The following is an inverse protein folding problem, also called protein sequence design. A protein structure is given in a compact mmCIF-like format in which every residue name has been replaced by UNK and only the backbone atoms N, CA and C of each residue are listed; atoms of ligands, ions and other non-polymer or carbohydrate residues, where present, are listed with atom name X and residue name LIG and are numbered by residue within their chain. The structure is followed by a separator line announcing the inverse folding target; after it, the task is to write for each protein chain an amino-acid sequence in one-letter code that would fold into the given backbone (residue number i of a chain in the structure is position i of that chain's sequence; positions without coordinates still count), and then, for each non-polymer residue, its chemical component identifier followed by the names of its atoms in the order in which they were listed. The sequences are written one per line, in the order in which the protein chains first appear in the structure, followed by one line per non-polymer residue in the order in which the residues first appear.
data_IF_579452320819
#
_entry.id   IF_579452320819
#
_cell.length_a   1.000
_cell.length_b   1.000
_cell.length_c   1.000
_cell.angle_alpha   90.00
_cell.angle_beta   90.00
_cell.angle_gamma   90.00
#
_symmetry.space_group_name_H-M   'P 1'
#
loop_
_entity.id
_entity.type
_entity.pdbx_description
1 polymer ?
#
# COMPACT_ATOMS: atom_id res chain seq x y z
N UNK A 1 48.35 7.64 -50.26
CA UNK A 1 47.96 8.04 -48.83
C UNK A 1 46.77 8.40 -48.24
N UNK A 2 46.39 7.02 -47.63
CA UNK A 2 45.00 7.30 -46.88
C UNK A 2 45.25 7.57 -45.58
N UNK A 3 44.65 8.97 -45.37
CA UNK A 3 43.85 9.19 -44.01
C UNK A 3 42.49 8.81 -43.75
N UNK A 4 42.95 7.89 -42.60
CA UNK A 4 41.84 6.80 -41.76
C UNK A 4 41.04 8.13 -40.90
N UNK A 5 40.31 8.91 -40.85
CA UNK A 5 39.66 9.62 -40.04
C UNK A 5 38.77 8.84 -38.87
N UNK A 6 39.54 9.07 -37.54
CA UNK A 6 38.56 7.83 -36.85
C UNK A 6 37.36 9.10 -36.05
N UNK A 7 36.16 8.28 -36.11
CA UNK A 7 35.19 8.87 -34.90
C UNK A 7 35.02 7.94 -33.88
N UNK A 8 35.46 9.21 -32.81
CA UNK A 8 35.47 8.76 -31.41
C UNK A 8 33.55 8.92 -30.91
N UNK A 9 33.16 8.01 -31.25
CA UNK A 9 31.39 8.12 -30.74
C UNK A 9 31.72 7.87 -29.02
N UNK A 10 31.00 8.97 -28.37
CA UNK A 10 30.66 9.77 -26.76
C UNK A 10 29.64 8.65 -27.11
N UNK A 11 29.54 7.45 -26.16
CA UNK A 11 28.26 7.52 -25.70
C UNK A 11 28.10 7.73 -24.41
N UNK A 12 27.24 8.74 -24.39
CA UNK A 12 26.43 9.41 -23.67
C UNK A 12 25.85 8.15 -22.62
N UNK A 13 26.11 7.68 -21.34
CA UNK A 13 25.79 6.62 -20.39
C UNK A 13 24.36 7.89 -19.85
N UNK A 14 23.39 7.85 -20.15
CA UNK A 14 22.22 8.35 -19.38
C UNK A 14 22.29 7.24 -17.63
N UNK A 15 22.48 7.38 -16.87
CA UNK A 15 22.32 6.45 -15.32
C UNK A 15 21.26 7.68 -15.31
N UNK A 16 19.79 6.42 -15.50
CA UNK A 16 18.58 6.98 -14.80
C UNK A 16 18.56 5.79 -13.62
N UNK A 17 19.01 7.13 -12.53
CA UNK A 17 18.85 7.14 -11.08
C UNK A 17 17.24 6.71 -11.06
N UNK A 18 17.11 5.27 -10.85
CA UNK A 18 16.13 4.64 -10.10
C UNK A 18 15.97 5.05 -8.60
N UNK A 19 15.27 6.28 -7.89
CA UNK A 19 14.88 6.75 -6.96
C UNK A 19 14.62 5.84 -6.10
N UNK A 20 15.59 4.88 -5.17
CA UNK A 20 15.64 4.38 -4.37
C UNK A 20 14.62 5.25 -3.19
N UNK A 21 13.70 4.43 -3.12
CA UNK A 21 12.53 5.15 -1.58
C UNK A 21 13.33 5.09 -0.58
N UNK A 22 13.56 6.15 -0.45
CA UNK A 22 14.40 6.71 0.85
C UNK A 22 13.91 6.70 2.07
N UNK A 23 13.01 5.54 2.42
CA UNK A 23 12.80 4.89 3.70
C UNK A 23 13.63 4.14 4.08
N UNK A 24 13.72 3.91 5.22
CA UNK A 24 14.31 3.35 5.99
C UNK A 24 13.53 2.67 7.47
N UNK A 25 13.73 1.42 6.98
CA UNK A 25 13.04 0.56 7.95
C UNK A 25 13.80 0.18 9.44
N UNK A 26 13.40 0.66 10.19
CA UNK A 26 14.06 0.50 11.96
C UNK A 26 13.52 -0.84 12.34
N UNK A 27 13.71 -1.78 12.16
CA UNK A 27 13.43 -3.25 13.18
C UNK A 27 14.13 -3.11 14.27
N UNK A 28 13.32 -3.90 15.14
CA UNK A 28 14.15 -3.83 16.84
C UNK A 28 15.49 -4.36 16.70
N UNK A 29 16.15 -3.47 16.82
CA UNK A 29 17.81 -3.32 16.10
C UNK A 29 17.99 -3.87 17.80
N UNK A 30 17.93 -5.10 18.11
CA UNK A 30 19.01 -5.41 19.22
C UNK A 30 20.24 -5.95 18.59
N UNK A 31 20.81 -5.12 18.30
CA UNK A 31 22.70 -5.25 18.36
C UNK A 31 22.63 -7.19 18.77
N UNK A 32 23.23 -7.80 17.46
CA UNK A 32 23.37 -8.69 17.76
C UNK A 32 24.74 -9.31 18.79
N UNK A 33 24.09 -9.19 19.64
CA UNK A 33 24.85 -9.99 21.23
C UNK A 33 24.57 -11.55 20.68
N UNK A 34 25.24 -12.23 20.72
CA UNK A 34 25.40 -13.98 20.89
C UNK A 34 24.56 -14.53 21.88
N UNK A 35 24.53 -13.81 23.06
CA UNK A 35 23.60 -14.29 24.08
C UNK A 35 22.15 -13.81 24.00
N UNK A 36 21.20 -15.23 24.15
CA UNK A 36 19.96 -15.49 23.91
C UNK A 36 19.06 -14.68 24.89
N UNK A 37 19.20 -13.62 24.78
CA UNK A 37 18.07 -12.42 25.55
C UNK A 37 17.00 -13.38 25.06
N UNK A 38 15.62 -14.26 26.32
CA UNK A 38 14.66 -14.60 26.00
C UNK A 38 13.78 -13.42 25.26
N UNK A 39 13.46 -14.09 24.15
CA UNK A 39 12.05 -13.07 23.17
C UNK A 39 11.62 -12.89 23.79
N UNK A 40 10.97 -12.36 24.79
CA UNK A 40 8.88 -12.32 25.17
C UNK A 40 8.39 -12.38 23.70
N UNK A 41 7.58 -13.38 24.04
CA UNK A 41 7.04 -13.64 22.82
C UNK A 41 5.79 -12.61 22.90
N UNK A 42 6.04 -11.96 21.98
CA UNK A 42 5.03 -10.48 21.19
C UNK A 42 3.53 -11.20 20.80
N UNK A 43 2.27 -10.53 21.48
CA UNK A 43 1.15 -10.89 20.90
C UNK A 43 1.20 -10.27 19.28
N UNK A 44 0.22 -11.03 18.43
CA UNK A 44 0.10 -10.46 17.01
C UNK A 44 -0.71 -9.22 16.98
N UNK A 45 -0.21 -8.12 16.02
CA UNK A 45 -0.90 -6.81 16.30
C UNK A 45 -2.37 -6.83 16.00
N UNK A 46 -2.96 -6.21 16.16
CA UNK A 46 -4.81 -6.25 16.88
C UNK A 46 -5.30 -5.20 16.07
N UNK A 47 -6.36 -5.11 15.37
CA UNK A 47 -7.02 -3.94 14.82
C UNK A 47 -7.41 -3.97 13.32
N UNK A 48 -8.36 -3.21 12.78
CA UNK A 48 -8.71 -3.37 11.46
C UNK A 48 -7.35 -3.22 10.20
N UNK A 49 -8.00 -3.38 9.52
CA UNK A 49 -6.54 -2.85 8.13
C UNK A 49 -7.35 -1.25 8.25
N UNK A 50 -6.70 -0.81 7.19
CA UNK A 50 -6.65 0.95 6.94
C UNK A 50 -7.09 1.30 7.93
N UNK A 51 -6.25 1.52 9.41
CA UNK A 51 -6.82 2.10 10.60
C UNK A 51 -5.45 2.73 10.92
N UNK A 52 -5.33 4.09 11.27
CA UNK A 52 -3.98 4.69 11.68
C UNK A 52 -4.55 5.13 12.94
N UNK A 53 -3.46 4.41 14.01
CA UNK A 53 -4.27 5.22 15.11
C UNK A 53 -2.72 6.47 15.43
N UNK A 54 -2.92 7.59 15.44
CA UNK A 54 -2.13 8.35 15.94
C UNK A 54 -1.46 8.82 16.81
N UNK A 55 -0.18 9.02 17.05
CA UNK A 55 0.49 9.37 18.52
C UNK A 55 0.88 10.79 18.44
N UNK A 56 0.37 11.80 19.07
CA UNK A 56 0.57 13.30 19.03
C UNK A 56 0.43 13.49 20.46
N UNK A 57 0.84 14.85 20.94
CA UNK A 57 0.67 15.94 22.08
C UNK A 57 -0.48 16.80 21.84
N UNK A 58 -0.67 17.60 22.65
CA UNK A 58 -1.91 18.03 22.37
C UNK A 58 -1.58 19.60 21.50
N UNK A 59 -0.42 19.92 22.03
CA UNK A 59 0.22 21.21 21.46
C UNK A 59 0.82 20.83 20.11
N UNK A 60 0.86 20.08 20.06
CA UNK A 60 1.38 19.61 18.21
C UNK A 60 0.05 19.10 17.42
N UNK A 61 -1.17 18.71 17.89
CA UNK A 61 -2.31 18.20 17.58
C UNK A 61 -3.07 19.61 17.68
N UNK A 62 -3.12 20.32 17.00
CA UNK A 62 -4.04 21.67 17.25
C UNK A 62 -5.11 21.16 15.64
N UNK A 63 -5.69 22.61 15.46
CA UNK A 63 -7.20 22.69 14.21
C UNK A 63 -6.12 22.49 12.89
N UNK A 64 -5.04 22.85 12.52
CA UNK A 64 -4.60 22.95 11.36
C UNK A 64 -3.76 21.74 11.09
N UNK A 65 -2.95 20.91 12.22
CA UNK A 65 -2.57 19.96 12.12
C UNK A 65 -4.12 18.66 11.73
N UNK A 66 -4.79 18.80 12.60
CA UNK A 66 -6.04 17.91 12.39
C UNK A 66 -6.66 18.09 11.05
N UNK A 67 -6.38 19.19 10.53
CA UNK A 67 -6.87 19.26 9.18
C UNK A 67 -6.45 18.76 8.18
N UNK A 68 -4.89 19.24 8.43
CA UNK A 68 -3.74 18.52 7.21
C UNK A 68 -4.05 16.98 7.08
N UNK A 69 -3.74 16.19 8.82
CA UNK A 69 -3.61 14.82 8.76
C UNK A 69 -4.66 14.21 7.56
N UNK A 70 -6.40 14.80 8.32
CA UNK A 70 -7.43 14.63 7.66
C UNK A 70 -7.25 14.52 6.11
N UNK A 71 -7.05 15.72 5.76
CA UNK A 71 -6.89 15.90 3.82
C UNK A 71 -6.16 14.63 3.42
N UNK A 72 -4.80 14.40 3.62
CA UNK A 72 -4.32 13.32 3.80
C UNK A 72 -4.78 11.87 3.64
N UNK A 73 -5.34 11.47 4.83
CA UNK A 73 -5.50 10.21 5.32
C UNK A 73 -6.44 9.83 5.28
N UNK A 74 -7.71 10.45 5.56
CA UNK A 74 -9.19 10.91 5.08
C UNK A 74 -9.33 10.98 3.62
N UNK A 75 -8.64 11.59 3.08
CA UNK A 75 -9.08 11.70 1.59
C UNK A 75 -10.10 10.52 1.28
N UNK A 76 -10.97 10.67 0.34
CA UNK A 76 -11.82 10.07 -0.59
C UNK A 76 -11.34 9.14 -1.37
N UNK A 77 -11.28 7.70 -1.55
CA UNK A 77 -11.03 6.92 -2.08
C UNK A 77 -11.67 6.76 -3.65
N UNK A 78 -10.60 7.30 -4.51
CA UNK A 78 -11.13 7.86 -5.94
C UNK A 78 -11.55 7.64 -6.74
N UNK A 79 -11.68 6.29 -6.93
CA UNK A 79 -12.51 5.04 -7.64
C UNK A 79 -13.74 4.89 -6.85
N UNK A 80 -14.15 5.30 -5.69
CA UNK A 80 -15.92 4.51 -5.36
C UNK A 80 -16.74 5.85 -4.93
N UNK A 81 -18.21 4.92 -5.97
CA UNK A 81 -18.88 5.87 -6.40
C UNK A 81 -19.53 6.70 -4.73
N UNK A 82 -19.57 5.72 -3.68
CA UNK A 82 -19.73 6.46 -2.69
C UNK A 82 -18.11 6.93 -2.03
N UNK A 83 -17.79 8.21 -1.16
CA UNK A 83 -16.94 8.52 -1.12
C UNK A 83 -16.56 7.67 0.43
N UNK A 84 -15.33 6.97 0.05
CA UNK A 84 -14.74 6.46 1.57
C UNK A 84 -13.64 6.83 1.99
N UNK A 85 -13.22 6.77 3.34
CA UNK A 85 -11.57 7.49 3.33
C UNK A 85 -10.76 6.31 3.50
N UNK A 86 -9.60 6.80 2.95
CA UNK A 86 -8.47 5.92 2.70
C UNK A 86 -7.84 5.40 4.06
N UNK A 87 -8.43 6.03 5.09
CA UNK A 87 -7.74 5.59 6.47
C UNK A 87 -8.81 5.97 7.23
N UNK A 88 -9.13 5.28 8.47
CA UNK A 88 -9.69 5.60 9.73
C UNK A 88 -9.11 5.79 10.08
N UNK A 89 -8.81 7.41 11.46
CA UNK A 89 -7.94 7.81 11.47
C UNK A 89 -8.30 7.95 13.57
N UNK A 90 -7.71 7.57 14.59
CA UNK A 90 -8.16 7.49 15.66
C UNK A 90 -6.60 8.43 16.34
N UNK A 91 -6.92 9.64 17.41
CA UNK A 91 -5.58 9.85 17.95
C UNK A 91 -5.44 9.14 19.36
N UNK A 92 -4.60 9.32 19.89
CA UNK A 92 -4.05 9.06 21.19
C UNK A 92 -2.80 9.62 21.60
N UNK A 93 -3.00 10.57 22.76
CA UNK A 93 -1.76 11.07 23.57
C UNK A 93 -0.75 10.06 23.73
N UNK A 94 0.44 10.33 24.10
CA UNK A 94 1.61 9.39 24.69
C UNK A 94 1.19 8.38 25.69
N UNK A 95 0.32 9.49 26.66
CA UNK A 95 0.06 9.16 28.02
C UNK A 95 -1.09 7.65 28.16
N UNK A 96 -2.19 8.08 27.06
CA UNK A 96 -3.28 6.97 26.78
C UNK A 96 -2.65 5.66 25.98
N UNK A 97 -1.15 5.78 25.14
CA UNK A 97 -0.72 4.86 24.47
C UNK A 97 -0.27 3.80 25.74
N UNK A 98 0.37 4.85 26.96
CA UNK A 98 1.26 3.76 28.12
C UNK A 98 0.65 3.22 28.67
N UNK A 99 -0.82 3.36 29.32
CA UNK A 99 -1.65 3.62 30.69
C UNK A 99 -2.83 2.32 29.98
N UNK A 100 -2.44 1.72 29.09
CA UNK A 100 -3.19 0.54 28.60
C UNK A 100 -2.45 -0.39 27.59
N UNK A 101 -2.27 -1.32 27.60
CA UNK A 101 -1.71 -2.64 26.93
C UNK A 101 -2.08 -3.18 25.60
N UNK A 102 -3.54 -2.84 25.50
CA UNK A 102 -4.48 -2.56 24.27
C UNK A 102 -4.11 -2.10 23.14
N UNK A 103 -4.04 -0.82 23.89
CA UNK A 103 -3.70 0.45 22.96
C UNK A 103 -2.05 0.33 22.31
N UNK A 104 -1.83 -0.26 23.23
CA UNK A 104 -0.15 -1.19 22.22
C UNK A 104 -0.10 -1.69 21.22
N UNK A 105 -1.06 -2.62 21.44
CA UNK A 105 -1.25 -3.79 20.46
C UNK A 105 -1.92 -3.47 19.34
N UNK A 106 -2.43 -2.15 19.23
CA UNK A 106 -3.07 -1.73 18.26
C UNK A 106 -1.79 -2.03 16.38
N UNK A 107 -2.23 -1.88 15.21
CA UNK A 107 -1.52 -2.33 14.09
C UNK A 107 -0.26 -1.63 13.48
N UNK A 108 -1.31 -0.46 13.12
CA UNK A 108 -0.77 1.03 12.86
C UNK A 108 -0.34 2.56 13.16
N UNK A 109 0.73 2.81 13.71
CA UNK A 109 0.93 3.83 14.29
C UNK A 109 1.40 5.09 13.15
N UNK A 110 0.82 5.93 13.43
CA UNK A 110 1.33 7.69 13.07
C UNK A 110 1.83 8.25 14.29
N UNK A 111 2.82 8.44 14.15
CA UNK A 111 4.05 9.38 15.61
C UNK A 111 4.53 10.63 15.08
N UNK A 112 3.71 11.49 15.44
CA UNK A 112 3.76 13.07 14.78
C UNK A 112 4.57 13.38 16.16
N UNK A 113 5.76 13.94 15.83
CA UNK A 113 6.60 14.67 16.90
C UNK A 113 6.98 16.11 16.52
N UNK A 114 6.92 16.68 17.01
CA UNK A 114 7.85 18.38 16.84
C UNK A 114 9.52 18.15 17.87
N UNK A 115 10.29 18.27 16.91
CA UNK A 115 11.65 17.44 17.31
C UNK A 115 12.72 19.33 18.60
N UNK A 116 11.13 20.59 17.89
CA UNK A 116 11.90 21.80 18.39
C UNK A 116 11.22 21.63 19.65
N UNK A 117 10.25 21.14 20.34
CA UNK A 117 10.18 20.44 21.66
C UNK A 117 10.57 19.19 22.17
N UNK A 118 11.77 19.12 22.89
CA UNK A 118 12.47 18.18 23.32
C UNK A 118 11.61 17.65 24.96
N UNK A 119 10.78 18.65 25.55
CA UNK A 119 10.21 18.33 26.33
C UNK A 119 8.87 17.04 26.06
N UNK A 120 8.40 17.49 24.58
CA UNK A 120 7.63 16.65 24.10
C UNK A 120 7.65 15.10 24.40
N UNK A 121 6.45 14.17 24.88
CA UNK A 121 6.56 13.10 25.20
C UNK A 121 6.03 12.65 24.29
N UNK A 122 5.52 12.65 23.26
CA UNK A 122 6.04 12.31 21.43
C UNK A 122 7.33 12.53 21.02
N UNK A 123 7.86 13.50 21.75
CA UNK A 123 9.34 13.44 20.72
C UNK A 123 9.84 12.73 21.63
N UNK A 124 10.32 13.03 22.87
CA UNK A 124 10.85 11.95 23.77
C UNK A 124 10.92 10.44 23.19
N UNK A 125 9.15 9.77 22.85
CA UNK A 125 9.22 8.20 22.58
C UNK A 125 9.67 8.21 20.91
N UNK A 126 9.88 9.13 19.83
CA UNK A 126 10.43 8.99 18.65
C UNK A 126 11.93 9.01 18.86
N UNK A 127 12.61 10.12 19.55
CA UNK A 127 13.80 9.99 19.49
C UNK A 127 14.41 8.52 20.56
N UNK A 128 13.75 8.17 21.67
CA UNK A 128 14.05 6.57 21.71
C UNK A 128 14.26 5.63 21.08
N UNK A 129 13.05 5.63 20.34
CA UNK A 129 12.64 4.69 19.10
C UNK A 129 13.98 4.46 17.87
N UNK A 130 14.13 5.67 17.64
CA UNK A 130 14.95 5.83 16.19
C UNK A 130 16.60 6.06 16.33
N UNK A 131 16.91 5.66 18.12
CA UNK A 131 18.40 5.65 18.87
C UNK A 131 18.92 6.82 18.74
N UNK A 132 20.13 7.60 19.51
CA UNK A 132 21.12 8.39 19.49
C UNK A 132 21.45 8.75 18.29
N UNK A 133 21.98 7.84 17.41
CA UNK A 133 22.82 8.28 16.20
C UNK A 133 21.90 8.35 15.07
N UNK A 134 21.08 8.18 14.75
CA UNK A 134 20.15 9.01 13.96
C UNK A 134 18.90 10.26 14.12
N UNK A 135 19.20 10.00 15.47
CA UNK A 135 18.31 11.24 16.25
C UNK A 135 19.59 12.64 16.26
N UNK A 136 20.79 12.14 15.68
CA UNK A 136 22.16 13.12 15.73
C UNK A 136 22.20 13.62 14.43
N UNK A 137 21.78 12.41 13.53
CA UNK A 137 22.04 12.76 11.95
C UNK A 137 20.83 13.96 11.17
N UNK A 138 19.52 13.69 12.22
CA UNK A 138 18.01 14.19 11.64
C UNK A 138 18.82 15.75 12.02
N UNK A 139 19.30 15.96 13.39
CA UNK A 139 19.39 17.17 14.05
C UNK A 139 20.64 18.11 13.51
N UNK A 140 21.64 17.24 12.61
CA UNK A 140 22.64 17.83 11.94
C UNK A 140 22.22 18.08 10.90
N UNK A 141 21.72 17.52 9.88
CA UNK A 141 20.62 17.50 8.85
C UNK A 141 19.46 18.50 8.76
N UNK A 142 19.19 19.07 9.75
CA UNK A 142 17.88 19.53 9.66
C UNK A 142 16.90 18.79 8.57
N UNK A 143 16.87 17.38 7.89
CA UNK A 143 16.05 17.28 7.21
C UNK A 143 15.48 15.87 7.66
N UNK A 144 14.27 15.47 7.66
CA UNK A 144 13.73 14.26 7.92
C UNK A 144 13.79 13.33 6.84
N UNK A 145 13.86 12.20 7.41
CA UNK A 145 13.76 10.99 6.10
C UNK A 145 12.46 10.15 7.23
N UNK A 146 12.02 9.82 6.00
CA UNK A 146 10.93 8.82 6.42
C UNK A 146 11.58 7.42 7.15
N UNK A 147 11.00 7.41 8.72
CA UNK A 147 11.49 6.49 9.54
C UNK A 147 10.55 5.21 9.40
N UNK A 148 10.34 3.92 9.26
CA UNK A 148 9.12 2.71 9.37
C UNK A 148 10.01 2.28 10.52
N UNK A 149 8.91 2.03 11.75
CA UNK A 149 9.39 0.66 12.94
C UNK A 149 8.87 -0.15 12.64
N UNK A 150 8.94 -1.46 13.22
CA UNK A 150 8.37 -2.42 13.14
C UNK A 150 8.77 -2.80 14.32
N UNK A 151 7.16 -4.04 14.88
CA UNK A 151 7.38 -4.70 15.89
C UNK A 151 8.14 -4.27 17.48
N UNK A 152 6.66 -2.71 17.76
CA UNK A 152 7.70 -2.33 18.85
C UNK A 152 6.78 -3.19 19.98
N UNK A 153 5.78 -2.97 20.20
CA UNK A 153 4.80 -3.80 21.02
C UNK A 153 4.11 -5.23 20.83
N UNK A 154 3.73 -4.91 19.50
CA UNK A 154 3.35 -6.27 18.96
C UNK A 154 3.98 -6.84 17.58
N UNK A 155 3.85 -8.11 17.59
CA UNK A 155 4.18 -8.57 16.01
C UNK A 155 3.49 -8.29 14.74
N UNK A 156 3.92 -8.08 13.63
CA UNK A 156 2.71 -7.48 12.29
C UNK A 156 2.65 -5.84 12.65
N UNK A 157 3.72 -5.20 13.69
CA UNK A 157 3.06 -3.46 14.17
C UNK A 157 3.93 -2.68 13.39
N UNK A 158 3.41 -1.67 12.68
CA UNK A 158 4.00 -0.34 11.88
C UNK A 158 3.92 0.47 12.91
N UNK A 159 4.80 1.42 13.26
CA UNK A 159 4.81 3.08 13.29
C UNK A 159 5.50 3.70 12.10
N UNK A 160 4.60 4.19 11.82
CA UNK A 160 5.51 5.56 10.91
C UNK A 160 5.95 6.43 11.68
N UNK A 161 7.50 7.23 11.99
CA UNK A 161 7.58 8.45 12.13
C UNK A 161 7.67 9.47 11.56
N UNK A 162 6.58 10.22 11.51
CA UNK A 162 6.54 11.99 10.90
C UNK A 162 6.81 12.96 11.92
N UNK A 163 8.35 13.24 11.55
CA UNK A 163 9.28 14.56 12.75
C UNK A 163 9.60 15.36 11.79
N UNK A 164 9.70 16.50 12.31
CA UNK A 164 10.22 17.78 11.99
C UNK A 164 10.51 18.85 12.66
N UNK A 165 10.96 19.85 12.99
CA UNK A 165 11.35 20.87 13.22
C UNK A 165 10.22 22.25 13.77
N UNK A 166 9.55 22.02 14.38
CA UNK A 166 7.85 22.84 14.12
C UNK A 166 7.18 22.54 13.31
N UNK A 167 6.03 23.14 13.29
CA UNK A 167 4.56 23.02 12.78
C UNK A 167 4.89 22.88 10.90
N UNK A 168 4.95 23.86 10.66
CA UNK A 168 5.97 24.64 8.98
C UNK A 168 6.63 23.38 8.76
N UNK A 169 7.34 22.83 9.27
CA UNK A 169 8.30 21.71 8.75
C UNK A 169 7.41 20.14 8.53
N UNK A 170 6.61 20.12 9.64
CA UNK A 170 5.54 18.89 9.78
C UNK A 170 4.93 18.60 9.11
N UNK A 171 4.19 19.67 8.76
CA UNK A 171 3.25 20.01 7.16
C UNK A 171 4.07 19.96 6.60
N UNK A 172 5.20 20.17 5.62
CA UNK A 172 5.88 20.30 4.45
C UNK A 172 5.94 18.65 4.46
N UNK A 173 6.50 17.76 5.51
CA UNK A 173 6.72 16.66 5.73
C UNK A 173 5.51 15.60 5.34
N UNK A 174 3.99 15.64 5.73
CA UNK A 174 3.56 15.18 5.29
C UNK A 174 3.40 15.59 4.08
N UNK A 175 2.92 16.63 2.89
CA UNK A 175 2.52 17.13 2.00
C UNK A 175 3.13 16.21 0.72
N UNK A 176 4.94 16.37 1.36
CA UNK A 176 6.05 15.76 0.47
C UNK A 176 6.18 14.14 0.43
N UNK A 177 6.06 13.33 1.92
CA UNK A 177 6.33 12.15 2.18
C UNK A 177 4.47 11.07 2.01
N UNK A 178 3.88 12.01 1.61
CA UNK A 178 2.23 11.26 2.56
C UNK A 178 2.62 9.75 1.04
N UNK A 179 2.89 10.00 0.00
CA UNK A 179 2.83 8.65 -1.02
C UNK A 179 3.74 7.57 -0.40
N UNK A 180 4.72 8.04 0.08
CA UNK A 180 5.64 7.34 0.98
C UNK A 180 5.14 6.49 1.83
N UNK A 181 4.61 7.16 2.80
CA UNK A 181 4.31 7.10 3.94
C UNK A 181 2.67 5.69 3.50
N UNK A 182 1.79 5.93 2.63
CA UNK A 182 0.69 5.01 2.04
C UNK A 182 1.43 4.18 1.75
N UNK A 183 2.16 4.01 0.90
CA UNK A 183 3.11 2.99 0.60
C UNK A 183 3.67 1.92 1.40
N UNK A 184 4.52 2.55 2.55
CA UNK A 184 4.92 1.60 4.11
C UNK A 184 3.98 1.06 4.62
N UNK A 185 2.45 1.56 4.58
CA UNK A 185 1.77 1.46 5.63
C UNK A 185 0.63 0.03 4.95
N UNK A 186 0.96 -0.08 3.42
CA UNK A 186 0.02 -1.04 2.51
C UNK A 186 0.78 -1.93 2.61
N UNK A 187 2.45 -2.29 2.60
CA UNK A 187 3.33 -2.98 2.24
C UNK A 187 3.12 -3.72 4.00
N UNK A 188 3.71 -2.92 4.72
CA UNK A 188 3.14 -3.59 6.66
C UNK A 188 2.07 -4.25 6.48
N UNK A 189 0.89 -3.65 6.08
CA UNK A 189 -0.30 -4.59 6.03
C UNK A 189 -0.79 -5.79 5.32
N UNK A 190 -0.10 -5.84 4.07
CA UNK A 190 -0.23 -7.16 3.08
C UNK A 190 -0.36 -8.25 3.77
N UNK A 191 0.85 -8.90 4.59
CA UNK A 191 1.04 -10.24 5.80
C UNK A 191 -0.45 -10.08 5.76
N UNK A 192 -1.39 -9.21 6.44
CA UNK A 192 -1.76 -9.54 7.55
C UNK A 192 -3.63 -9.67 6.31
N UNK A 193 -3.60 -8.75 5.20
CA UNK A 193 -4.45 -8.85 4.27
C UNK A 193 -4.13 -10.39 3.43
N UNK A 194 -3.29 -10.38 3.15
CA UNK A 194 -3.20 -11.80 2.28
C UNK A 194 -3.96 -12.77 3.71
N UNK A 195 -3.10 -12.97 4.73
CA UNK A 195 -3.35 -14.14 5.52
C UNK A 195 -5.27 -13.91 5.77
N UNK A 196 -5.92 -12.83 5.61
CA UNK A 196 -7.54 -12.76 5.51
C UNK A 196 -7.93 -12.97 4.72
N UNK A 197 -7.59 -13.41 3.13
CA UNK A 197 -7.81 -13.99 2.00
C UNK A 197 -8.01 -15.39 1.95
N UNK A 198 -7.36 -16.00 3.19
CA UNK A 198 -7.26 -17.05 2.74
C UNK A 198 -7.24 -18.12 4.50
N UNK A 199 -8.36 -17.05 4.51
CA UNK A 199 -8.70 -17.73 6.32
C UNK A 199 -9.57 -18.74 6.22
N UNK A 200 -10.48 -18.84 5.48
CA UNK A 200 -11.25 -19.81 4.80
C UNK A 200 -10.73 -21.59 4.19
N UNK A 201 -9.16 -21.05 4.03
CA UNK A 201 -8.50 -22.03 3.20
C UNK A 201 -8.41 -21.43 1.25
N UNK A 202 -8.27 -22.90 0.73
CA UNK A 202 -7.79 -22.22 -0.98
C UNK A 202 -8.32 -23.34 -1.86
N UNK A 203 -9.20 -22.94 -2.49
CA UNK A 203 -9.74 -23.94 -3.25
C UNK A 203 -9.05 -24.64 -4.13
N UNK A 204 -8.22 -25.78 -4.38
CA UNK A 204 -7.48 -26.46 -5.02
C UNK A 204 -8.09 -26.94 -6.44
N UNK A 205 -8.94 -27.20 -5.99
CA UNK A 205 -9.80 -27.47 -7.44
C UNK A 205 -10.07 -26.50 -8.61
N UNK A 206 -10.75 -25.40 -8.23
CA UNK A 206 -10.94 -24.55 -9.51
C UNK A 206 -9.18 -24.09 -9.27
N UNK A 207 -8.50 -24.15 -8.54
CA UNK A 207 -6.59 -23.26 -9.10
C UNK A 207 -6.49 -24.56 -10.52
N UNK A 208 -6.88 -26.04 -10.02
CA UNK A 208 -6.53 -26.94 -10.99
C UNK A 208 -6.86 -26.78 -12.52
N UNK A 209 -8.52 -26.16 -12.05
CA UNK A 209 -8.79 -26.09 -13.47
C UNK A 209 -8.57 -24.66 -14.41
N UNK A 210 -8.38 -23.70 -13.80
CA UNK A 210 -7.25 -22.60 -14.19
C UNK A 210 -6.04 -23.18 -14.75
N UNK A 211 -5.29 -23.59 -14.18
CA UNK A 211 -3.83 -24.06 -14.81
C UNK A 211 -4.05 -25.16 -16.04
N UNK A 212 -4.96 -25.79 -15.94
CA UNK A 212 -5.58 -26.68 -17.38
C UNK A 212 -6.01 -25.93 -18.37
N UNK A 213 -6.94 -24.85 -18.27
CA UNK A 213 -7.24 -24.11 -19.14
C UNK A 213 -6.12 -22.91 -19.56
N UNK A 214 -5.72 -22.33 -18.77
CA UNK A 214 -4.79 -20.98 -19.43
C UNK A 214 -3.69 -21.43 -18.93
N UNK A 215 -2.74 -22.36 -18.14
CA UNK A 215 -1.62 -22.29 -17.83
C UNK A 215 -1.10 -21.27 -16.82
N UNK A 216 -2.14 -20.73 -16.26
CA UNK A 216 -2.03 -19.92 -15.03
C UNK A 216 -1.67 -20.39 -13.35
N UNK A 217 -0.66 -20.30 -12.73
CA UNK A 217 -0.85 -20.39 -11.69
C UNK A 217 -1.01 -19.38 -10.63
N UNK A 218 -2.71 -19.57 -10.27
CA UNK A 218 -3.51 -18.37 -9.37
C UNK A 218 -4.20 -19.16 -8.58
N UNK A 219 -3.87 -18.98 -7.00
CA UNK A 219 -4.22 -18.96 -5.89
C UNK A 219 -5.57 -18.47 -5.40
N UNK A 220 -6.65 -19.46 -5.48
CA UNK A 220 -7.94 -18.94 -5.52
C UNK A 220 -8.55 -19.67 -3.86
N UNK A 221 -8.92 -18.53 -3.06
CA UNK A 221 -9.93 -18.45 -2.17
C UNK A 221 -10.59 -19.71 -1.65
N UNK A 222 -11.27 -19.87 -0.84
CA UNK A 222 -12.10 -21.31 -0.77
C UNK A 222 -13.78 -20.73 -1.06
N UNK A 223 -13.43 -19.70 -0.71
CA UNK A 223 -15.27 -18.70 -0.94
C UNK A 223 -15.12 -18.30 -2.32
N UNK A 224 -14.58 -18.51 -3.21
CA UNK A 224 -14.76 -18.48 -4.82
C UNK A 224 -15.06 -19.60 -5.32
N UNK A 225 -16.04 -19.26 -6.29
CA UNK A 225 -16.64 -20.43 -7.06
C UNK A 225 -16.26 -19.95 -8.63
N UNK A 226 -15.84 -20.87 -9.21
CA UNK A 226 -16.08 -21.08 -11.05
C UNK A 226 -17.22 -20.69 -11.56
N UNK A 227 -17.72 -19.50 -11.74
CA UNK A 227 -18.76 -19.05 -12.34
C UNK A 227 -19.02 -19.57 -14.11
N UNK A 228 -17.61 -19.49 -14.78
CA UNK A 228 -17.70 -19.72 -15.99
C UNK A 228 -16.01 -20.37 -16.49
N UNK A 229 -15.79 -21.16 -17.42
CA UNK A 229 -14.33 -21.75 -18.06
C UNK A 229 -15.19 -22.00 -19.87
N UNK A 230 -14.68 -20.94 -20.26
CA UNK A 230 -15.04 -20.46 -21.60
C UNK A 230 -13.45 -21.08 -22.47
N UNK A 231 -13.39 -22.17 -22.91
CA UNK A 231 -12.26 -22.54 -23.24
C UNK A 231 -12.03 -21.86 -24.90
N UNK A 232 -13.05 -21.45 -25.14
CA UNK A 232 -13.13 -21.36 -27.29
C UNK A 232 -12.75 -19.63 -27.30
N UNK A 233 -13.65 -19.12 -25.95
CA UNK A 233 -12.63 -17.43 -25.73
C UNK A 233 -11.59 -16.95 -24.96
N UNK A 234 -11.39 -18.01 -24.05
CA UNK A 234 -10.29 -18.59 -23.41
C UNK A 234 -10.37 -17.18 -21.95
N UNK A 235 -11.53 -17.43 -21.17
CA UNK A 235 -12.00 -16.67 -20.24
C UNK A 235 -12.61 -17.91 -19.25
N UNK A 236 -12.35 -17.39 -17.85
CA UNK A 236 -12.10 -17.60 -16.66
C UNK A 236 -12.76 -16.78 -16.00
N UNK A 237 -14.00 -16.88 -15.34
CA UNK A 237 -14.61 -16.27 -14.15
C UNK A 237 -14.38 -16.69 -13.00
N UNK A 238 -14.58 -15.72 -11.90
CA UNK A 238 -14.24 -16.37 -10.45
C UNK A 238 -15.87 -15.61 -9.96
N UNK A 239 -16.31 -16.07 -9.25
CA UNK A 239 -17.29 -15.32 -8.25
C UNK A 239 -17.64 -15.67 -6.93
N UNK A 240 -17.68 -14.55 -6.36
CA UNK A 240 -17.93 -14.67 -4.90
C UNK A 240 -19.25 -13.85 -4.01
N UNK A 241 -19.87 -14.84 -3.49
CA UNK A 241 -21.01 -13.53 -2.94
C UNK A 241 -20.52 -13.89 -1.37
N UNK A 242 -21.20 -12.19 -0.94
CA UNK A 242 -20.95 -12.07 0.12
C UNK A 242 -22.46 -11.34 0.49
N UNK A 243 -23.11 -11.04 1.63
CA UNK A 243 -24.02 -9.68 2.16
C UNK A 243 -24.34 -8.80 1.34
N UNK A 244 -23.42 -7.75 1.07
CA UNK A 244 -23.30 -6.58 0.78
C UNK A 244 -22.79 -6.51 -0.73
N UNK A 245 -22.27 -8.12 -1.24
CA UNK A 245 -21.17 -7.37 -2.83
C UNK A 245 -21.37 -8.74 -2.85
N UNK A 246 -21.42 -9.23 -4.65
CA UNK A 246 -21.17 -9.78 -5.35
C UNK A 246 -19.26 -9.68 -5.76
N UNK A 247 -18.40 -10.16 -5.17
CA UNK A 247 -16.77 -9.75 -5.76
C UNK A 247 -17.16 -11.10 -6.75
N UNK A 248 -16.40 -10.58 -8.40
CA UNK A 248 -15.69 -11.25 -9.61
C UNK A 248 -14.56 -10.75 -10.07
N UNK A 249 -14.10 -12.13 -10.33
CA UNK A 249 -12.20 -12.09 -11.36
C UNK A 249 -12.58 -12.49 -12.37
N UNK A 250 -12.27 -12.28 -13.23
CA UNK A 250 -12.25 -12.22 -14.92
C UNK A 250 -10.81 -12.27 -15.22
N UNK A 251 -10.46 -13.19 -15.97
CA UNK A 251 -9.09 -13.76 -16.61
C UNK A 251 -9.31 -13.86 -18.07
N UNK A 252 -8.73 -13.21 -18.91
CA UNK A 252 -8.77 -13.90 -20.91
C UNK A 252 -7.69 -14.07 -20.87
N UNK A 253 -7.31 -14.94 -21.54
CA UNK A 253 -5.64 -14.60 -22.38
C UNK A 253 -5.97 -13.53 -23.86
N UNK A 254 -5.69 -13.00 -23.53
CA UNK A 254 -5.32 -11.80 -24.57
C UNK A 254 -4.47 -11.96 -26.12
N UNK A 255 -3.68 -12.82 -25.79
CA UNK A 255 -2.38 -13.27 -26.36
C UNK A 255 -1.50 -12.19 -26.94
N UNK A 256 -1.47 -11.74 -28.01
CA UNK A 256 -0.04 -10.16 -28.41
C UNK A 256 -1.09 -9.13 -28.02
N UNK A 257 -0.68 -7.86 -27.49
CA UNK A 257 -1.00 -6.93 -27.25
C UNK A 257 -0.26 -5.58 -28.52
N UNK A 258 -1.25 -5.44 -29.11
CA UNK A 258 -0.80 -3.79 -29.78
C UNK A 258 -0.53 -2.52 -28.97
N UNK A 259 0.22 -1.69 -29.43
CA UNK A 259 0.29 -0.30 -29.37
C UNK A 259 -0.90 0.11 -28.22
N UNK A 260 -1.82 -0.30 -29.39
CA UNK A 260 -3.13 0.81 -28.80
C UNK A 260 -4.29 0.14 -27.66
N UNK A 261 -3.31 -0.87 -27.24
CA UNK A 261 -4.02 -1.50 -26.15
C UNK A 261 -3.36 -0.97 -24.78
N UNK A 262 -2.34 -0.19 -24.38
CA UNK A 262 -1.91 0.69 -23.72
C UNK A 262 -2.87 1.84 -23.61
N UNK A 263 -3.46 2.17 -24.28
CA UNK A 263 -4.12 3.34 -24.62
C UNK A 263 -5.64 3.09 -23.45
N UNK A 264 -5.88 4.35 -23.16
CA UNK A 264 -7.13 4.38 -22.17
C UNK A 264 -8.34 3.70 -22.64
N UNK A 265 -8.60 4.28 -24.01
CA UNK A 265 -9.59 3.50 -24.94
C UNK A 265 -9.41 2.08 -25.18
N UNK A 266 -8.49 1.84 -25.33
CA UNK A 266 -7.42 0.05 -25.33
C UNK A 266 -8.11 -0.68 -24.28
N UNK A 267 -7.66 -0.62 -23.07
CA UNK A 267 -8.26 -0.79 -21.94
C UNK A 267 -9.48 -0.98 -21.35
N UNK A 268 -10.35 0.59 -21.50
CA UNK A 268 -11.92 0.31 -21.56
C UNK A 268 -12.65 -0.56 -23.03
N UNK A 269 -11.92 -0.79 -24.35
CA UNK A 269 -12.29 -1.89 -25.15
C UNK A 269 -11.81 -3.44 -24.65
N UNK A 270 -11.12 -3.57 -24.15
CA UNK A 270 -10.59 -4.77 -23.16
C UNK A 270 -11.49 -4.86 -22.14
N UNK A 271 -11.63 -4.26 -20.93
CA UNK A 271 -12.92 -4.36 -20.49
C UNK A 271 -14.26 -4.30 -20.50
N UNK A 272 -14.87 -3.74 -22.23
CA UNK A 272 -15.67 -3.67 -21.94
C UNK A 272 -16.19 -5.22 -22.35
N UNK A 273 -15.28 -6.04 -23.51
CA UNK A 273 -14.98 -7.23 -24.40
C UNK A 273 -15.49 -7.95 -22.77
N UNK A 274 -14.51 -8.07 -22.07
CA UNK A 274 -15.04 -8.80 -20.59
C UNK A 274 -16.34 -8.72 -20.31
N UNK A 275 -16.76 -7.29 -20.75
CA UNK A 275 -18.04 -7.11 -19.92
C UNK A 275 -19.38 -7.92 -20.75
N UNK A 276 -19.18 -8.53 -21.78
CA UNK A 276 -20.23 -9.29 -22.81
C UNK A 276 -20.52 -10.09 -22.17
N UNK A 277 -19.98 -11.06 -21.08
CA UNK A 277 -19.77 -12.01 -20.40
C UNK A 277 -21.11 -11.90 -18.91
N UNK A 278 -20.82 -10.61 -18.79
CA UNK A 278 -21.73 -10.42 -17.54
C UNK A 278 -23.02 -9.66 -17.73
N UNK A 279 -23.96 -10.13 -17.90
CA UNK A 279 -25.69 -10.10 -18.05
C UNK A 279 -26.47 -10.01 -17.42
N UNK A 280 -27.80 -9.06 -16.96
CA UNK A 280 -28.85 -9.19 -16.54
C UNK A 280 -30.09 -9.92 -16.80
N UNK A 281 -31.12 -9.89 -15.95
CA UNK A 281 -32.27 -10.38 -16.53
C UNK A 281 -32.82 -9.90 -18.05
N UNK A 282 -32.16 -8.57 -18.44
CA UNK A 282 -32.58 -8.08 -19.88
C UNK A 282 -32.41 -8.48 -20.65
N UNK A 283 -33.24 -8.97 -21.95
CA UNK A 283 -32.61 -9.32 -23.02
C UNK A 283 -31.38 -8.56 -23.85
N UNK A 284 -30.07 -8.90 -24.83
CA UNK A 284 -29.43 -8.42 -25.04
C UNK A 284 -28.82 -7.54 -23.85
N UNK A 285 -29.07 -7.34 -22.48
CA UNK A 285 -28.08 -6.63 -21.80
C UNK A 285 -26.54 -7.18 -21.23
N UNK A 286 -25.87 -6.22 -21.22
CA UNK A 286 -24.52 -6.73 -21.23
C UNK A 286 -23.72 -5.38 -20.26
N UNK A 287 -22.49 -5.60 -19.67
CA UNK A 287 -21.82 -4.60 -18.68
C UNK A 287 -20.71 -4.10 -19.38
N UNK A 288 -20.72 -2.57 -19.43
CA UNK A 288 -20.16 -1.69 -20.30
C UNK A 288 -19.44 -0.78 -18.94
N UNK A 289 -18.28 -0.24 -19.26
CA UNK A 289 -17.67 1.17 -18.36
C UNK A 289 -18.78 2.51 -18.54
N UNK A 290 -19.43 3.03 -17.55
CA UNK A 290 -19.40 4.18 -17.75
C UNK A 290 -18.49 4.87 -17.19
N UNK A 291 -17.56 5.93 -17.74
CA UNK A 291 -16.72 6.92 -17.26
C UNK A 291 -16.78 7.92 -17.60
N UNK A 292 -18.37 8.43 -17.50
CA UNK A 292 -19.11 9.72 -17.36
C UNK A 292 -19.03 10.67 -16.07
N UNK A 293 -19.29 9.16 -15.64
CA UNK A 293 -19.57 9.73 -14.06
C UNK A 293 -18.41 9.21 -13.04
N UNK A 294 -17.68 8.31 -13.37
CA UNK A 294 -16.60 8.18 -12.49
C UNK A 294 -14.84 8.15 -13.93
N UNK A 295 -14.19 8.57 -13.50
CA UNK A 295 -13.10 9.05 -14.18
C UNK A 295 -11.97 7.26 -13.88
N UNK A 296 -11.67 7.03 -15.14
CA UNK A 296 -11.03 6.21 -15.10
C UNK A 296 -9.51 6.50 -14.87
N UNK A 297 -8.41 6.06 -13.79
CA UNK A 297 -7.38 6.26 -13.83
C UNK A 297 -6.26 4.86 -14.20
N UNK A 298 -5.21 5.57 -14.87
CA UNK A 298 -4.66 4.06 -15.59
C UNK A 298 -2.80 4.72 -14.86
N UNK A 299 -1.90 3.64 -14.16
CA UNK A 299 -0.61 3.43 -13.87
C UNK A 299 -0.11 2.51 -14.74
N UNK A 300 1.32 2.43 -14.73
CA UNK A 300 2.28 1.24 -15.01
C UNK A 300 2.32 0.80 -13.77
N UNK A 301 3.13 -0.26 -13.39
CA UNK A 301 3.03 -1.28 -12.52
C UNK A 301 3.56 -2.45 -12.30
N UNK A 302 4.38 -3.21 -11.79
CA UNK A 302 5.16 -4.42 -12.07
C UNK A 302 3.82 -5.79 -11.42
N UNK A 303 3.58 -6.58 -11.79
CA UNK A 303 3.01 -7.51 -11.64
C UNK A 303 3.61 -8.97 -11.67
N UNK A 304 4.20 -9.66 -10.88
CA UNK A 304 4.75 -11.45 -10.28
C UNK A 304 6.42 -10.60 -11.11
N UNK A 305 7.32 -9.53 -11.47
CA UNK A 305 8.45 -9.03 -11.59
C UNK A 305 7.85 -8.55 -13.60
N UNK A 306 6.64 -9.12 -14.25
CA UNK A 306 6.44 -7.79 -15.58
C UNK A 306 6.00 -6.99 -15.70
N UNK A 307 5.94 -6.43 -16.19
CA UNK A 307 5.47 -4.94 -16.44
C UNK A 307 3.97 -5.12 -16.62
N UNK A 308 3.14 -4.35 -15.97
CA UNK A 308 1.62 -4.00 -16.11
C UNK A 308 1.35 -2.74 -16.57
N UNK A 309 -0.15 -3.13 -17.10
CA UNK A 309 -0.89 -2.19 -16.52
C UNK A 309 -1.85 -1.84 -16.14
N UNK A 310 -2.29 -0.92 -14.78
CA UNK A 310 -3.41 -0.73 -13.90
C UNK A 310 -4.27 0.11 -14.30
N UNK A 311 -5.43 -0.39 -14.68
CA UNK A 311 -6.80 0.30 -14.68
C UNK A 311 -7.60 0.46 -13.48
N UNK A 312 -8.22 1.75 -12.88
CA UNK A 312 -9.71 1.90 -12.08
C UNK A 312 -10.14 2.68 -12.64
N UNK A 313 -11.52 2.49 -12.53
CA UNK A 313 -12.54 2.81 -12.56
C UNK A 313 -14.00 2.58 -11.80
#
# INVERSE_FOLDING_TARGET
MIIRTLYISVLALLLFSCGKDSSEVIGNGTATNPNKSKSIDKELAKGPLSKIYIIADDATWDTAMTDTVIYYFQSAFPILPSPEPLYDLMRYSTQKIKNKKERRELRTYLLIADLSDKESPATKMALKDIGPEKAKDIEASGTYKLIVGKDKWAEQQIIVYLMGYGKEQLYENIRTNFNSIDKAIRKGEQSKRNNSIYLGGKNSKVKSEIRESMNINFEVPSDFKLAMNDKESEVIWLRKETSKASLNIMIKNMGNFNEADFSKEGMKAIRNELGQFVSSNKENSYMIINDIDLPMYMSSTSFNNNFALEARG
#
